data_IF_015908459495
#
_entry.id   IF_015908459495
#
_cell.length_a   1.000
_cell.length_b   1.000
_cell.length_c   1.000
_cell.angle_alpha   90.00
_cell.angle_beta   90.00
_cell.angle_gamma   90.00
#
_symmetry.space_group_name_H-M   'P 1'
#
loop_
_entity.id
_entity.type
_entity.pdbx_description
1 polymer ?
#
# COMPACT_ATOMS: atom_id res chain seq x y z
N UNK A 1 -12.92 6.18 -9.53
CA UNK A 1 -12.63 7.58 -9.12
C UNK A 1 -11.69 7.58 -9.97
N UNK A 2 -10.78 7.76 -9.76
CA UNK A 2 -9.12 8.86 -10.20
C UNK A 2 -8.94 8.18 -11.81
N UNK A 3 -9.93 6.74 -12.31
CA UNK A 3 -9.87 6.75 -13.58
C UNK A 3 -10.91 7.94 -14.60
N UNK A 4 -11.94 8.54 -13.76
CA UNK A 4 -12.87 9.50 -13.99
C UNK A 4 -12.39 10.82 -14.52
N UNK A 5 -11.64 11.36 -13.37
CA UNK A 5 -10.63 12.17 -13.19
C UNK A 5 -10.01 12.28 -14.51
N UNK A 6 -8.69 11.20 -14.03
CA UNK A 6 -8.33 11.20 -15.31
C UNK A 6 -8.43 11.00 -16.89
N UNK A 7 -9.48 11.07 -16.73
CA UNK A 7 -10.07 10.49 -18.08
C UNK A 7 -9.38 9.24 -18.66
N UNK A 8 -9.27 8.23 -18.12
CA UNK A 8 -8.42 7.01 -18.62
C UNK A 8 -9.11 5.60 -18.10
N UNK A 9 -8.76 4.63 -18.65
CA UNK A 9 -9.50 3.51 -18.56
C UNK A 9 -9.22 2.61 -17.59
N UNK A 10 -10.09 2.23 -16.62
CA UNK A 10 -9.67 1.35 -15.77
C UNK A 10 -10.55 -0.20 -15.74
N UNK A 11 -9.64 -1.54 -15.63
CA UNK A 11 -9.67 -2.69 -15.43
C UNK A 11 -9.88 -2.83 -13.67
N UNK A 12 -10.74 -4.06 -13.73
CA UNK A 12 -11.14 -4.22 -12.22
C UNK A 12 -11.47 -5.71 -12.28
N UNK A 13 -9.90 -6.69 -11.83
CA UNK A 13 -9.78 -8.12 -12.00
C UNK A 13 -10.37 -8.47 -10.46
N UNK A 14 -10.82 -9.78 -10.54
CA UNK A 14 -11.33 -10.36 -9.55
C UNK A 14 -10.46 -11.41 -8.86
N UNK A 15 -9.23 -12.11 -9.62
CA UNK A 15 -8.95 -12.94 -9.47
C UNK A 15 -7.31 -12.84 -9.76
N UNK A 16 -6.23 -13.54 -9.07
CA UNK A 16 -4.87 -13.80 -10.17
C UNK A 16 -5.10 -13.79 -11.66
N UNK A 17 -5.76 -14.68 -12.22
CA UNK A 17 -5.85 -15.38 -13.02
C UNK A 17 -6.48 -13.88 -14.51
N UNK A 18 -7.26 -13.69 -13.70
CA UNK A 18 -8.00 -12.13 -14.39
C UNK A 18 -6.96 -11.33 -14.53
N UNK A 19 -6.48 -10.68 -13.66
CA UNK A 19 -5.21 -9.71 -13.19
C UNK A 19 -4.27 -10.02 -14.63
N UNK A 20 -4.25 -11.13 -14.45
CA UNK A 20 -2.98 -11.40 -15.84
C UNK A 20 -3.86 -11.64 -17.04
N UNK A 21 -4.97 -11.90 -17.34
CA UNK A 21 -5.47 -11.66 -18.45
C UNK A 21 -5.80 -10.42 -18.97
N UNK A 22 -6.58 -9.29 -17.88
CA UNK A 22 -6.68 -8.06 -18.07
C UNK A 22 -5.41 -7.25 -18.55
N UNK A 23 -4.33 -7.54 -17.51
CA UNK A 23 -3.22 -6.51 -18.03
C UNK A 23 -2.39 -7.09 -19.66
N UNK A 24 -2.60 -7.29 -19.95
CA UNK A 24 -2.33 -7.99 -21.49
C UNK A 24 -3.93 -7.09 -22.35
N UNK A 25 -4.57 -7.20 -22.25
CA UNK A 25 -5.96 -6.49 -22.46
C UNK A 25 -5.71 -5.30 -22.36
N UNK A 26 -5.05 -4.75 -21.64
CA UNK A 26 -4.34 -3.11 -20.83
C UNK A 26 -3.15 -2.40 -21.74
N UNK A 27 -2.37 -3.79 -22.05
CA UNK A 27 -1.53 -3.09 -23.25
C UNK A 27 -2.00 -2.76 -24.18
N UNK A 28 -3.38 -3.87 -24.69
CA UNK A 28 -3.73 -3.64 -26.19
C UNK A 28 -4.58 -2.69 -26.60
N UNK A 29 -5.44 -2.13 -25.47
CA UNK A 29 -6.42 -1.18 -25.14
C UNK A 29 -5.55 0.10 -25.18
N UNK A 30 -3.66 0.23 -24.45
CA UNK A 30 -3.06 1.34 -24.45
C UNK A 30 -2.47 1.56 -25.72
N UNK A 31 -2.13 0.67 -26.43
CA UNK A 31 -1.80 0.97 -27.80
C UNK A 31 -2.78 1.41 -28.98
N UNK A 32 -3.98 0.97 -28.91
CA UNK A 32 -5.08 1.22 -29.59
C UNK A 32 -5.44 2.47 -29.69
N UNK A 33 -5.43 2.82 -28.44
CA UNK A 33 -6.09 4.63 -28.00
C UNK A 33 -4.58 5.43 -27.75
N UNK A 34 -3.53 4.81 -27.96
CA UNK A 34 -2.71 5.60 -27.47
C UNK A 34 -2.93 6.80 -25.84
N UNK A 35 -3.62 5.67 -25.17
CA UNK A 35 -3.59 6.49 -23.72
C UNK A 35 -3.48 5.00 -22.55
N UNK A 36 -3.07 5.87 -20.77
CA UNK A 36 -2.83 4.83 -20.09
C UNK A 36 -3.85 3.92 -19.85
N UNK A 37 -3.68 2.98 -18.95
CA UNK A 37 -5.25 1.97 -18.67
C UNK A 37 -4.34 2.54 -17.04
N UNK A 38 -5.65 2.23 -16.12
CA UNK A 38 -5.12 1.84 -14.92
C UNK A 38 -5.62 0.08 -14.99
N UNK A 39 -5.05 -1.02 -14.34
CA UNK A 39 -5.48 -2.16 -13.48
C UNK A 39 -5.48 -2.00 -12.24
N UNK A 40 -6.72 -2.22 -11.59
CA UNK A 40 -6.63 -1.86 -10.33
C UNK A 40 -7.25 -2.82 -9.12
N UNK A 41 -6.44 -4.11 -9.15
CA UNK A 41 -6.34 -5.13 -8.18
C UNK A 41 -6.63 -4.67 -6.58
N UNK A 42 -8.02 -5.18 -5.87
CA UNK A 42 -8.19 -5.32 -4.44
C UNK A 42 -7.43 -6.08 -3.54
N UNK A 43 -7.04 -5.19 -2.40
CA UNK A 43 -5.73 -6.35 -1.38
C UNK A 43 -6.18 -7.62 -1.01
N UNK A 44 -7.24 -7.95 -1.25
CA UNK A 44 -7.45 -9.50 -1.50
C UNK A 44 -7.16 -10.38 -2.91
N UNK A 45 -7.48 -9.40 -4.24
CA UNK A 45 -7.11 -9.86 -5.35
C UNK A 45 -5.00 -10.29 -5.24
N UNK A 46 -4.84 -8.78 -5.20
CA UNK A 46 -2.93 -8.70 -4.26
C UNK A 46 -2.28 -10.15 -3.38
N UNK A 47 -3.17 -10.21 -2.32
CA UNK A 47 -2.94 -11.52 -1.47
C UNK A 47 -2.99 -12.83 -2.14
N UNK A 48 -4.04 -12.79 -2.60
CA UNK A 48 -4.80 -14.22 -3.07
C UNK A 48 -3.36 -14.66 -3.71
N UNK A 49 -3.37 -16.05 -4.15
CA UNK A 49 -2.57 -17.04 -4.70
C UNK A 49 -3.93 -18.29 -5.54
N UNK A 50 -3.53 -18.96 -6.82
CA UNK A 50 -3.80 -19.48 -7.17
C UNK A 50 -3.00 -20.37 -8.38
N UNK A 51 -3.07 -20.65 -9.08
CA UNK A 51 -2.64 -21.78 -10.74
C UNK A 51 -3.14 -20.61 -11.58
N UNK A 52 -1.94 -19.68 -12.14
CA UNK A 52 -2.21 -18.97 -13.17
C UNK A 52 -1.90 -19.67 -14.63
N UNK A 53 -2.83 -19.95 -15.88
CA UNK A 53 -2.38 -20.25 -16.99
C UNK A 53 -1.75 -18.97 -17.76
N UNK A 54 -0.48 -19.28 -17.62
CA UNK A 54 0.59 -18.24 -18.46
C UNK A 54 0.20 -17.72 -19.84
N UNK A 55 -0.77 -18.78 -20.95
CA UNK A 55 -0.54 -18.97 -21.95
C UNK A 55 0.54 -18.57 -23.12
N UNK A 56 1.00 -18.14 -24.35
CA UNK A 56 1.78 -17.93 -24.93
C UNK A 56 2.43 -16.35 -24.64
N UNK A 57 4.00 -16.63 -23.93
CA UNK A 57 4.75 -15.25 -24.15
C UNK A 57 5.09 -14.68 -25.18
N UNK A 58 4.11 -13.93 -25.84
CA UNK A 58 4.66 -12.75 -26.99
C UNK A 58 5.46 -11.69 -26.84
N UNK A 59 6.94 -11.86 -26.61
CA UNK A 59 7.73 -10.62 -26.38
C UNK A 59 8.49 -9.83 -27.66
N UNK A 60 6.90 -9.15 -28.19
CA UNK A 60 7.73 -8.47 -29.25
C UNK A 60 8.85 -6.81 -28.67
N UNK A 61 9.94 -7.22 -29.46
CA UNK A 61 10.87 -5.95 -29.36
C UNK A 61 10.49 -4.99 -30.28
N UNK A 62 9.81 -4.05 -29.94
CA UNK A 62 9.58 -2.66 -30.76
C UNK A 62 10.00 -1.61 -30.21
N UNK A 63 10.57 -0.66 -31.40
CA UNK A 63 11.33 0.42 -31.18
C UNK A 63 10.39 2.10 -31.25
N UNK A 64 10.41 2.53 -30.28
CA UNK A 64 9.45 3.59 -30.31
C UNK A 64 9.96 4.73 -31.00
N UNK A 65 9.42 5.64 -32.22
CA UNK A 65 9.86 6.57 -32.50
C UNK A 65 9.29 7.93 -31.66
N UNK A 66 10.20 9.05 -31.44
CA UNK A 66 9.45 10.18 -30.52
C UNK A 66 9.20 11.58 -31.90
N UNK A 67 7.77 11.34 -32.31
CA UNK A 67 7.62 13.21 -33.47
C UNK A 67 6.93 13.90 -32.61
N UNK A 68 7.84 14.73 -32.88
CA UNK A 68 8.08 16.31 -32.03
C UNK A 68 6.39 16.41 -32.69
N UNK A 69 5.58 17.30 -31.78
CA UNK A 69 4.14 18.01 -31.63
C UNK A 69 3.92 18.24 -30.82
N UNK A 70 4.60 19.61 -31.16
CA UNK A 70 4.57 20.59 -29.53
C UNK A 70 2.82 21.21 -28.93
N UNK A 71 1.76 20.82 -29.46
CA UNK A 71 0.56 21.13 -29.31
C UNK A 71 0.04 19.71 -28.88
N UNK A 72 0.89 18.76 -28.92
CA UNK A 72 1.05 17.52 -28.12
C UNK A 72 1.14 17.35 -26.74
N UNK A 73 1.97 17.78 -26.99
CA UNK A 73 3.41 17.32 -25.32
C UNK A 73 3.13 18.83 -25.02
N UNK A 74 2.98 20.00 -25.06
CA UNK A 74 3.43 20.87 -24.49
C UNK A 74 1.74 21.92 -23.55
N UNK A 75 1.58 21.49 -22.32
CA UNK A 75 0.41 21.49 -22.06
C UNK A 75 -0.04 23.08 -21.77
N UNK A 76 0.19 24.22 -22.40
CA UNK A 76 -0.02 25.40 -22.58
C UNK A 76 -1.66 25.86 -22.72
N UNK A 77 -2.25 26.79 -22.18
CA UNK A 77 -3.78 26.73 -22.10
C UNK A 77 -4.41 26.70 -23.45
N UNK A 78 -3.90 27.12 -24.24
CA UNK A 78 -4.23 27.06 -25.82
C UNK A 78 -4.07 25.59 -26.47
N UNK A 79 -3.17 24.65 -26.20
CA UNK A 79 -3.47 23.53 -26.59
C UNK A 79 -4.19 22.32 -25.47
N UNK A 80 -4.38 22.42 -24.02
CA UNK A 80 -4.75 21.92 -23.42
C UNK A 80 -5.88 22.05 -23.81
N UNK A 81 -6.98 23.02 -24.51
CA UNK A 81 -8.55 22.84 -24.27
C UNK A 81 -8.55 22.79 -25.55
N UNK A 82 -7.84 22.00 -26.52
CA UNK A 82 -7.85 21.29 -27.45
C UNK A 82 -7.99 19.70 -27.62
N UNK A 83 -6.85 19.50 -26.75
CA UNK A 83 -6.20 18.05 -26.24
C UNK A 83 -7.27 17.59 -25.06
N UNK A 84 -8.00 18.22 -24.51
CA UNK A 84 -9.39 17.96 -23.79
C UNK A 84 -10.51 17.16 -24.01
N UNK A 85 -10.34 17.83 -25.52
CA UNK A 85 -11.50 17.92 -26.41
C UNK A 85 -11.45 16.51 -27.04
N UNK A 86 -10.04 16.37 -27.49
CA UNK A 86 -9.96 15.18 -28.10
C UNK A 86 -9.46 13.78 -27.00
N UNK A 87 -9.49 14.01 -25.94
CA UNK A 87 -9.25 13.37 -24.34
C UNK A 87 -10.83 12.66 -24.02
N UNK A 88 -12.11 13.32 -24.74
CA UNK A 88 -13.25 13.40 -24.16
C UNK A 88 -13.78 12.11 -25.48
N UNK A 89 -13.54 12.73 -26.84
CA UNK A 89 -13.68 12.06 -27.78
C UNK A 89 -13.48 10.36 -28.15
N UNK A 90 -11.89 10.61 -27.47
CA UNK A 90 -10.95 9.52 -27.19
C UNK A 90 -12.22 8.35 -25.98
N UNK A 91 -12.52 9.02 -25.30
CA UNK A 91 -12.86 7.96 -24.14
C UNK A 91 -14.31 7.70 -24.76
N UNK A 92 -14.75 8.28 -25.42
CA UNK A 92 -16.39 7.34 -26.20
C UNK A 92 -15.74 6.76 -27.23
N UNK A 93 -14.79 6.69 -27.97
CA UNK A 93 -14.10 5.76 -28.86
C UNK A 93 -14.24 4.18 -28.14
N UNK A 94 -13.18 4.79 -26.64
CA UNK A 94 -13.24 3.05 -25.56
C UNK A 94 -14.27 2.91 -25.43
N UNK A 95 -15.48 3.35 -25.15
CA UNK A 95 -16.78 3.02 -24.92
C UNK A 95 -17.24 2.29 -25.46
N UNK A 96 -17.38 2.85 -26.95
CA UNK A 96 -17.85 1.86 -27.76
C UNK A 96 -16.84 0.60 -28.12
N UNK A 97 -15.73 0.64 -27.72
CA UNK A 97 -14.61 -0.11 -27.72
C UNK A 97 -15.37 -1.82 -26.59
N UNK A 98 -15.43 -1.03 -25.53
CA UNK A 98 -15.72 -2.30 -24.64
C UNK A 98 -16.90 -2.40 -24.38
N UNK A 99 -17.59 -1.94 -25.37
CA UNK A 99 -19.09 -2.74 -25.07
C UNK A 99 -19.10 -4.10 -25.62
N UNK A 100 -18.41 -4.46 -26.74
CA UNK A 100 -17.96 -5.91 -26.86
C UNK A 100 -16.95 -6.53 -26.11
N UNK A 101 -16.25 -6.14 -25.23
CA UNK A 101 -15.25 -6.69 -24.39
C UNK A 101 -16.20 -8.17 -23.53
N UNK A 102 -15.38 -8.92 -23.79
CA UNK A 102 -15.49 -10.39 -23.27
C UNK A 102 -15.17 -9.63 -21.64
N UNK A 103 -14.20 -9.01 -21.03
CA UNK A 103 -14.30 -8.83 -19.79
C UNK A 103 -15.68 -8.35 -19.21
N UNK A 104 -16.63 -8.00 -20.04
CA UNK A 104 -18.11 -7.56 -19.08
C UNK A 104 -18.99 -9.12 -19.52
N UNK A 105 -18.87 -9.66 -18.80
CA UNK A 105 -20.00 -10.37 -19.17
C UNK A 105 -21.30 -10.81 -18.42
N UNK A 106 -22.12 -11.48 -18.86
CA UNK A 106 -23.39 -12.03 -18.12
C UNK A 106 -23.12 -13.55 -17.84
N UNK A 107 -24.23 -13.74 -16.43
CA UNK A 107 -24.13 -15.28 -16.49
C UNK A 107 -25.66 -15.54 -16.25
N UNK A 108 -26.02 -16.63 -17.21
CA UNK A 108 -27.49 -16.61 -16.61
C UNK A 108 -28.19 -17.20 -15.80
N UNK A 109 -29.59 -16.82 -15.36
CA UNK A 109 -30.00 -16.98 -13.56
C UNK A 109 -31.63 -16.96 -13.74
N UNK A 110 -32.12 -16.87 -12.86
CA UNK A 110 -33.60 -16.74 -12.75
C UNK A 110 -34.14 -16.00 -12.70
N UNK A 111 -35.35 -15.67 -12.67
CA UNK A 111 -36.65 -14.37 -12.27
C UNK A 111 -36.17 -13.00 -12.80
N UNK A 112 -36.80 -12.10 -12.19
CA UNK A 112 -36.36 -10.43 -12.18
C UNK A 112 -35.36 -9.33 -11.20
N UNK A 113 -34.63 -10.25 -10.58
CA UNK A 113 -33.76 -9.58 -9.89
C UNK A 113 -32.31 -9.74 -10.40
N UNK A 114 -31.64 -8.79 -10.89
CA UNK A 114 -30.45 -9.12 -11.80
C UNK A 114 -29.51 -8.73 -10.19
N UNK A 115 -28.36 -8.97 -10.53
CA UNK A 115 -27.09 -8.64 -9.84
C UNK A 115 -26.00 -7.94 -10.85
N UNK A 116 -25.58 -6.64 -10.56
CA UNK A 116 -23.88 -6.22 -11.22
C UNK A 116 -23.26 -6.11 -10.13
N UNK A 117 -21.89 -6.68 -10.40
CA UNK A 117 -20.91 -6.98 -9.61
C UNK A 117 -19.46 -6.61 -10.55
N UNK A 118 -18.86 -6.24 -9.58
CA UNK A 118 -17.01 -5.96 -9.98
C UNK A 118 -15.84 -6.20 -8.99
N UNK A 119 -14.57 -6.14 -9.29
CA UNK A 119 -13.73 -6.70 -8.71
C UNK A 119 -13.61 -8.10 -7.61
N UNK A 120 -13.27 -8.09 -6.68
CA UNK A 120 -13.28 -9.23 -6.05
C UNK A 120 -14.61 -9.54 -5.31
N UNK A 121 -15.32 -8.39 -5.05
CA UNK A 121 -17.21 -8.78 -4.75
C UNK A 121 -17.37 -10.02 -5.84
N UNK A 122 -16.78 -10.37 -6.75
CA UNK A 122 -17.41 -11.30 -7.90
C UNK A 122 -17.67 -12.49 -6.94
N UNK A 123 -16.34 -13.26 -6.59
CA UNK A 123 -15.98 -14.40 -5.78
C UNK A 123 -16.67 -14.38 -4.18
N UNK A 124 -17.02 -13.17 -3.81
CA UNK A 124 -18.12 -13.17 -2.23
C UNK A 124 -19.32 -13.32 -2.88
N UNK A 125 -20.17 -12.98 -3.98
CA UNK A 125 -21.59 -13.05 -4.52
C UNK A 125 -21.94 -14.92 -4.67
N UNK A 126 -20.52 -14.71 -5.81
CA UNK A 126 -21.04 -16.57 -6.23
C UNK A 126 -20.51 -17.78 -5.03
N UNK A 127 -19.80 -17.76 -4.19
CA UNK A 127 -20.20 -19.00 -2.90
C UNK A 127 -21.25 -18.33 -1.91
N UNK A 128 -21.46 -16.99 -1.96
CA UNK A 128 -22.72 -16.52 -1.74
C UNK A 128 -23.95 -17.29 -2.24
N UNK A 129 -24.41 -17.32 -3.22
CA UNK A 129 -24.90 -18.01 -4.03
C UNK A 129 -25.21 -19.11 -4.36
N UNK A 130 -24.04 -20.24 -3.52
CA UNK A 130 -24.00 -21.23 -3.62
C UNK A 130 -24.31 -21.76 -1.99
N UNK A 131 -24.08 -21.03 -1.15
CA UNK A 131 -24.70 -20.96 -0.17
C UNK A 131 -26.22 -21.17 0.14
N UNK A 132 -26.75 -20.12 -0.79
CA UNK A 132 -27.82 -19.68 -0.30
C UNK A 132 -28.56 -20.78 -0.92
N UNK A 133 -28.62 -21.12 -2.41
CA UNK A 133 -29.19 -22.12 -2.96
C UNK A 133 -29.78 -21.55 -4.27
N UNK A 134 -29.15 -20.07 -4.86
CA UNK A 134 -30.65 -19.34 -5.53
C UNK A 134 -29.28 -18.90 -6.83
N UNK A 135 -30.19 -18.96 -8.32
CA UNK A 135 -29.57 -18.41 -9.13
C UNK A 135 -30.13 -17.35 -9.95
N UNK A 136 -29.33 -16.08 -9.67
CA UNK A 136 -29.82 -15.16 -9.97
C UNK A 136 -28.94 -14.44 -11.78
N UNK A 137 -29.74 -13.80 -12.53
CA UNK A 137 -28.91 -13.08 -13.55
C UNK A 137 -27.76 -12.27 -12.87
N UNK A 138 -26.78 -12.52 -13.61
CA UNK A 138 -25.66 -11.73 -13.21
C UNK A 138 -24.80 -11.08 -14.26
N UNK A 139 -24.48 -9.89 -14.04
CA UNK A 139 -23.30 -8.75 -14.86
C UNK A 139 -22.04 -9.04 -14.49
N UNK A 140 -21.07 -9.44 -14.61
CA UNK A 140 -19.91 -8.91 -14.11
C UNK A 140 -19.06 -7.69 -14.83
N UNK A 141 -18.64 -6.60 -14.48
CA UNK A 141 -17.92 -5.97 -14.86
C UNK A 141 -16.61 -5.99 -14.68
N UNK A 142 -15.96 -6.14 -15.88
CA UNK A 142 -14.28 -6.28 -15.87
C UNK A 142 -13.52 -4.78 -16.09
N UNK A 143 -14.44 -3.95 -17.14
CA UNK A 143 -13.56 -2.46 -17.22
C UNK A 143 -14.72 -1.76 -16.31
N UNK A 144 -14.38 -0.80 -15.24
CA UNK A 144 -15.13 0.20 -14.78
C UNK A 144 -14.92 1.39 -15.42
N UNK A 145 -14.38 2.13 -15.88
CA UNK A 145 -14.51 3.18 -16.91
C UNK A 145 -13.72 2.96 -17.86
N UNK A 146 -14.34 3.34 -18.95
CA UNK A 146 -15.83 3.57 -19.54
C UNK A 146 -16.77 2.56 -19.37
N UNK A 147 -17.76 2.79 -18.32
CA UNK A 147 -18.48 1.92 -18.41
C UNK A 147 -19.00 1.05 -20.04
N UNK A 148 -19.19 0.12 -19.99
CA UNK A 148 -20.18 -0.40 -21.19
C UNK A 148 -22.01 -0.02 -21.19
N UNK A 149 -22.58 0.80 -21.49
CA UNK A 149 -24.05 1.43 -21.20
C UNK A 149 -24.33 0.48 -21.86
N UNK A 150 -24.69 0.14 -23.08
CA UNK A 150 -25.43 -0.74 -24.08
C UNK A 150 -25.43 -2.25 -23.30
N UNK A 151 -24.82 -2.75 -22.58
CA UNK A 151 -24.65 -4.16 -22.58
C UNK A 151 -25.15 -4.18 -20.82
N UNK A 152 -25.27 -3.04 -20.00
CA UNK A 152 -25.72 -2.70 -18.89
C UNK A 152 -27.42 -2.20 -18.84
N UNK A 153 -27.38 -1.52 -19.91
CA UNK A 153 -28.91 -1.20 -20.49
C UNK A 153 -29.64 -2.38 -20.53
N UNK A 154 -28.96 -3.22 -21.73
CA UNK A 154 -29.82 -4.71 -22.25
C UNK A 154 -29.87 -5.88 -21.20
N UNK A 155 -28.95 -5.71 -20.05
CA UNK A 155 -29.02 -6.43 -18.68
C UNK A 155 -30.55 -6.06 -17.70
N UNK A 156 -30.08 -4.65 -17.86
CA UNK A 156 -31.33 -4.15 -17.00
C UNK A 156 -32.40 -4.19 -16.81
N UNK A 157 -33.44 -3.80 -18.50
CA UNK A 157 -34.08 -3.54 -18.95
C UNK A 157 -35.70 -4.30 -18.36
N UNK A 158 -34.90 -5.69 -18.71
CA UNK A 158 -35.82 -6.64 -18.30
C UNK A 158 -36.04 -6.99 -16.90
N UNK A 159 -35.56 -6.32 -15.87
CA UNK A 159 -35.32 -6.59 -14.24
C UNK A 159 -36.19 -5.64 -13.88
N UNK A 160 -37.26 -6.22 -12.42
CA UNK A 160 -37.71 -5.34 -11.41
C UNK A 160 -37.09 -4.80 -10.40
N UNK A 161 -35.84 -5.20 -10.20
CA UNK A 161 -34.82 -5.06 -9.47
C UNK A 161 -33.41 -5.56 -9.59
N UNK A 162 -32.63 -4.27 -9.44
CA UNK A 162 -31.04 -4.50 -9.60
C UNK A 162 -30.33 -4.37 -8.46
N UNK A 163 -29.44 -5.50 -7.98
CA UNK A 163 -28.31 -5.36 -6.61
C UNK A 163 -27.48 -5.31 -7.28
N UNK A 164 -26.11 -4.05 -6.95
CA UNK A 164 -24.89 -3.32 -7.19
C UNK A 164 -24.54 -3.97 -5.60
N UNK A 165 -23.50 -4.65 -6.47
CA UNK A 165 -22.00 -4.68 -5.46
C UNK A 165 -20.82 -4.64 -5.81
N UNK A 166 -20.67 -3.62 -5.16
CA UNK A 166 -18.82 -2.95 -5.67
C UNK A 166 -18.73 -2.86 -3.99
N UNK A 167 -17.05 -2.57 -4.04
CA UNK A 167 -16.51 -2.36 -2.18
C UNK A 167 -16.62 -0.86 -1.96
N UNK A 168 -16.51 -0.21 -1.07
CA UNK A 168 -16.60 1.15 -0.94
C UNK A 168 -16.70 1.92 -1.64
N UNK A 169 -16.76 2.70 -2.39
CA UNK A 169 -17.49 3.91 -3.00
C UNK A 169 -18.59 3.84 -4.53
N UNK A 170 -19.72 4.25 -4.45
CA UNK A 170 -20.94 4.06 -5.21
C UNK A 170 -20.51 4.27 -6.82
N UNK A 171 -19.74 3.76 -7.89
CA UNK A 171 -18.95 4.32 -8.96
C UNK A 171 -19.71 3.50 -10.06
N UNK A 172 -20.11 2.08 -9.94
CA UNK A 172 -21.16 1.64 -11.01
C UNK A 172 -22.68 2.21 -10.85
N UNK A 173 -22.79 2.08 -8.99
CA UNK A 173 -23.65 2.57 -8.51
C UNK A 173 -24.56 3.91 -9.44
N UNK A 174 -23.55 4.51 -8.92
CA UNK A 174 -24.48 6.26 -9.85
C UNK A 174 -24.09 5.90 -10.99
N UNK A 175 -23.46 5.11 -11.97
CA UNK A 175 -23.42 5.05 -13.59
C UNK A 175 -24.94 4.10 -14.17
N UNK A 176 -25.08 3.39 -13.44
CA UNK A 176 -26.28 2.53 -13.22
C UNK A 176 -27.59 3.42 -12.94
N UNK A 177 -27.95 4.60 -12.04
CA UNK A 177 -28.89 5.05 -11.54
C UNK A 177 -28.73 6.17 -12.98
N UNK A 178 -27.73 6.44 -13.59
CA UNK A 178 -27.77 7.66 -14.64
C UNK A 178 -28.47 7.03 -15.94
N UNK A 179 -28.48 6.04 -16.18
CA UNK A 179 -28.55 4.92 -16.94
C UNK A 179 -29.85 4.37 -17.10
N UNK A 180 -30.80 4.46 -15.87
CA UNK A 180 -32.17 4.18 -15.08
C UNK A 180 -32.86 5.56 -15.65
N UNK A 181 -31.87 6.90 -15.13
CA UNK A 181 -32.97 7.77 -15.12
C UNK A 181 -32.94 8.08 -16.46
N UNK A 182 -31.83 8.37 -17.67
CA UNK A 182 -31.60 8.48 -19.12
C UNK A 182 -32.92 7.95 -19.45
N UNK A 183 -33.15 6.71 -19.57
CA UNK A 183 -33.91 5.73 -20.34
C UNK A 183 -35.45 5.09 -19.59
N UNK A 184 -35.42 6.33 -18.30
CA UNK A 184 -37.03 6.21 -17.56
C UNK A 184 -37.40 4.81 -17.08
N UNK A 185 -36.31 3.86 -16.71
CA UNK A 185 -36.79 2.34 -16.64
C UNK A 185 -37.36 2.06 -15.09
N UNK A 186 -38.62 1.60 -15.40
CA UNK A 186 -39.38 1.16 -14.06
C UNK A 186 -39.20 -0.08 -13.09
N UNK A 187 -37.21 0.20 -12.48
CA UNK A 187 -37.20 -0.67 -12.15
C UNK A 187 -36.48 -0.34 -10.33
N UNK A 188 -36.08 -1.31 -9.12
CA UNK A 188 -35.74 -0.69 -8.18
C UNK A 188 -34.22 -1.02 -8.36
N UNK A 189 -33.56 -0.13 -7.84
CA UNK A 189 -32.12 -0.22 -7.52
C UNK A 189 -31.49 0.09 -6.25
N UNK A 190 -30.73 -1.56 -5.84
CA UNK A 190 -29.96 -1.78 -4.55
C UNK A 190 -28.96 -1.33 -4.56
N UNK A 191 -28.01 -1.07 -3.92
CA UNK A 191 -26.17 -1.06 -3.94
C UNK A 191 -26.42 -0.58 -2.49
N UNK A 192 -24.95 0.50 -2.20
CA UNK A 192 -25.26 1.27 -0.87
C UNK A 192 -26.22 1.79 0.23
N UNK A 193 -27.63 1.50 -0.73
CA UNK A 193 -28.50 1.88 0.74
C UNK A 193 -28.42 0.11 1.43
N UNK A 194 -28.13 -1.04 1.04
CA UNK A 194 -28.14 -2.25 2.08
C UNK A 194 -26.72 -2.51 1.82
N UNK A 195 -25.43 -2.18 1.55
CA UNK A 195 -24.52 -2.63 1.42
C UNK A 195 -23.44 -1.77 2.34
N UNK A 196 -22.87 -1.81 2.83
CA UNK A 196 -21.50 -0.48 3.73
C UNK A 196 -20.92 -0.25 2.59
N UNK A 197 -20.15 1.40 2.74
CA UNK A 197 -19.38 2.12 2.35
C UNK A 197 -17.33 1.58 2.55
N UNK A 198 -18.10 0.98 3.80
CA UNK A 198 -16.71 1.22 4.93
C UNK A 198 -16.14 -0.28 4.81
N UNK A 199 -15.40 -0.80 5.61
CA UNK A 199 -14.80 -2.00 5.57
C UNK A 199 -14.73 -2.94 3.91
N UNK A 200 -13.99 -4.20 3.99
CA UNK A 200 -13.90 -5.06 2.86
C UNK A 200 -14.88 -6.11 3.23
N UNK A 201 -15.52 -5.78 2.02
CA UNK A 201 -16.73 -6.90 1.98
C UNK A 201 -16.03 -8.73 2.18
N UNK A 202 -16.84 -9.35 2.71
CA UNK A 202 -16.97 -10.64 2.92
C UNK A 202 -17.85 -11.78 2.29
N UNK A 203 -17.55 -13.23 2.19
CA UNK A 203 -18.89 -14.12 1.83
C UNK A 203 -19.91 -14.23 2.71
N UNK A 204 -19.34 -13.66 4.14
CA UNK A 204 -20.53 -14.03 5.23
C UNK A 204 -21.22 -12.44 5.07
N UNK A 205 -20.54 -11.70 4.69
CA UNK A 205 -21.16 -9.93 4.76
C UNK A 205 -22.30 -10.33 3.73
N UNK A 206 -21.70 -10.57 2.47
CA UNK A 206 -22.64 -10.96 1.14
C UNK A 206 -24.13 -11.52 1.44
N UNK A 207 -23.67 -12.53 2.00
CA UNK A 207 -25.11 -13.87 2.22
C UNK A 207 -26.35 -13.25 3.22
N UNK A 208 -25.50 -12.50 4.22
CA UNK A 208 -25.93 -11.83 5.39
C UNK A 208 -27.03 -11.14 4.55
N UNK A 209 -26.42 -10.28 3.93
CA UNK A 209 -27.31 -9.21 3.20
C UNK A 209 -28.24 -9.48 1.77
N UNK A 210 -27.82 -10.19 1.40
CA UNK A 210 -28.76 -10.86 0.32
C UNK A 210 -29.97 -12.18 0.89
N UNK A 211 -29.58 -13.23 2.11
CA UNK A 211 -30.78 -13.85 2.70
C UNK A 211 -31.71 -12.54 2.79
N UNK A 212 -31.67 -11.51 3.66
CA UNK A 212 -32.44 -10.86 3.94
C UNK A 212 -33.10 -10.18 3.09
N UNK A 213 -32.67 -10.13 1.95
CA UNK A 213 -33.11 -9.24 0.46
C UNK A 213 -33.65 -10.27 0.12
N UNK A 214 -33.43 -11.50 0.12
CA UNK A 214 -34.41 -12.91 -0.59
C UNK A 214 -35.48 -13.32 0.44
N UNK A 215 -35.39 -12.59 2.03
CA UNK A 215 -35.94 -13.82 2.73
C UNK A 215 -35.78 -14.79 2.89
N UNK A 216 -34.46 -15.50 3.02
CA UNK A 216 -34.58 -17.04 3.02
C UNK A 216 -33.63 -16.91 4.22
N UNK A 217 -33.79 -17.96 4.82
CA UNK A 217 -33.38 -18.03 5.95
C UNK A 217 -32.46 -18.95 5.96
N UNK A 218 -31.54 -18.90 6.32
CA UNK A 218 -30.18 -19.81 6.16
C UNK A 218 -29.45 -20.17 7.41
N UNK A 219 -29.20 -21.07 8.24
CA UNK A 219 -28.83 -21.33 9.33
C UNK A 219 -26.98 -20.56 9.49
N UNK A 220 -27.12 -19.71 10.10
CA UNK A 220 -25.77 -18.56 10.22
C UNK A 220 -24.92 -19.92 11.38
N UNK A 221 -24.40 -20.36 10.90
CA UNK A 221 -22.94 -21.04 11.62
C UNK A 221 -22.35 -19.94 12.22
N UNK A 222 -22.76 -20.04 13.44
CA UNK A 222 -22.04 -18.65 14.60
C UNK A 222 -21.04 -19.25 14.44
N UNK A 223 -20.16 -17.89 13.68
CA UNK A 223 -18.71 -18.14 14.05
C UNK A 223 -18.29 -18.19 15.67
N UNK A 224 -17.55 -19.73 15.74
CA UNK A 224 -17.08 -19.84 16.83
C UNK A 224 -16.23 -18.62 17.49
N UNK A 225 -16.75 -17.84 18.55
CA UNK A 225 -16.42 -16.94 19.13
C UNK A 225 -14.98 -17.12 19.26
N UNK A 226 -14.06 -17.39 18.16
CA UNK A 226 -12.41 -17.97 18.82
C UNK A 226 -12.07 -16.14 18.80
N UNK A 227 -11.99 -15.91 19.91
CA UNK A 227 -10.81 -14.85 20.64
C UNK A 227 -9.39 -15.15 19.65
N UNK A 228 -9.25 -14.57 18.44
CA UNK A 228 -7.87 -14.80 17.82
C UNK A 228 -7.21 -13.31 18.09
N UNK A 229 -5.99 -14.01 18.44
CA UNK A 229 -5.30 -13.08 19.33
C UNK A 229 -4.76 -11.72 18.27
N UNK A 230 -4.67 -10.32 18.32
CA UNK A 230 -4.77 -9.78 17.90
C UNK A 230 -2.83 -9.84 16.91
N UNK A 231 -2.79 -9.64 16.12
CA UNK A 231 -1.36 -9.36 15.42
C UNK A 231 -0.89 -8.20 15.23
N UNK A 232 -0.33 -7.79 16.20
CA UNK A 232 -0.37 -6.21 15.96
C UNK A 232 0.76 -6.02 15.20
N UNK A 233 0.71 -5.01 14.15
CA UNK A 233 2.26 -4.76 12.71
C UNK A 233 3.27 -4.40 13.47
N UNK A 234 4.26 -5.19 12.97
CA UNK A 234 5.38 -5.40 14.22
C UNK A 234 6.51 -5.34 12.90
N UNK A 235 7.68 -4.58 13.00
CA UNK A 235 8.97 -4.69 12.33
C UNK A 235 9.77 -6.32 12.86
N UNK A 236 10.34 -6.52 11.43
CA UNK A 236 10.53 -8.12 11.83
C UNK A 236 11.76 -8.28 12.84
N UNK A 237 12.33 -9.46 13.32
CA UNK A 237 13.38 -10.03 14.16
C UNK A 237 14.31 -9.22 13.52
N UNK A 238 15.03 -8.60 14.17
CA UNK A 238 16.21 -7.80 14.20
C UNK A 238 16.05 -6.63 12.88
N UNK A 239 15.34 -6.50 12.40
CA UNK A 239 14.88 -5.42 11.56
C UNK A 239 15.59 -4.01 12.40
N UNK A 240 16.75 -3.34 11.49
CA UNK A 240 17.83 -2.17 11.92
C UNK A 240 16.34 -1.16 12.36
N UNK A 241 15.72 -0.62 11.84
CA UNK A 241 14.62 0.48 11.90
C UNK A 241 14.53 0.42 13.53
N UNK A 242 14.62 -0.75 13.98
CA UNK A 242 13.73 -1.51 15.45
C UNK A 242 14.91 -0.76 16.26
N UNK A 243 16.31 -0.80 16.45
CA UNK A 243 17.21 -0.13 17.43
C UNK A 243 16.83 1.34 16.70
N UNK A 244 16.76 2.30 15.58
CA UNK A 244 16.88 3.75 15.26
C UNK A 244 15.53 4.04 15.97
N UNK A 245 14.43 3.34 15.77
CA UNK A 245 13.22 4.06 16.78
C UNK A 245 13.50 3.49 18.37
N UNK A 246 13.90 2.95 19.12
CA UNK A 246 14.24 2.25 20.38
C UNK A 246 14.60 3.93 20.89
N UNK A 247 15.96 4.13 19.72
CA UNK A 247 17.27 5.30 19.85
C UNK A 247 16.43 6.71 20.33
N UNK A 248 15.49 6.98 19.40
CA UNK A 248 14.88 7.83 19.22
C UNK A 248 13.68 8.16 20.28
N UNK A 249 13.00 7.23 20.87
CA UNK A 249 12.04 7.12 21.89
C UNK A 249 13.20 7.18 23.40
N UNK A 250 13.98 6.88 23.47
CA UNK A 250 14.82 6.90 24.59
C UNK A 250 16.11 8.37 24.59
N UNK A 251 16.01 9.06 23.62
CA UNK A 251 16.90 9.99 23.30
C UNK A 251 15.92 11.30 24.04
N UNK A 252 14.56 11.25 23.16
CA UNK A 252 13.57 11.84 23.33
C UNK A 252 12.59 11.83 24.54
N UNK A 253 13.03 10.96 24.83
CA UNK A 253 11.87 10.49 26.21
C UNK A 253 10.65 10.45 25.99
N UNK A 254 10.52 9.75 24.67
CA UNK A 254 8.83 10.10 23.51
C UNK A 254 8.44 11.72 23.91
N UNK A 255 9.43 12.48 24.34
CA UNK A 255 8.70 13.69 24.25
C UNK A 255 9.26 14.82 22.89
N UNK A 256 8.78 14.24 21.95
CA UNK A 256 9.33 14.96 20.44
C UNK A 256 7.82 14.99 19.62
N UNK A 257 7.27 15.30 18.63
CA UNK A 257 6.79 14.98 17.63
C UNK A 257 7.12 14.43 16.35
N UNK A 258 6.63 13.23 16.04
CA UNK A 258 7.46 11.79 15.33
C UNK A 258 6.53 11.95 13.82
N UNK A 259 6.58 13.06 13.11
CA UNK A 259 6.09 12.77 11.71
C UNK A 259 6.85 11.40 10.78
N UNK A 260 6.45 10.64 10.19
CA UNK A 260 6.83 9.82 9.69
C UNK A 260 5.94 9.22 7.98
N UNK A 261 6.14 8.44 7.29
CA UNK A 261 5.71 8.35 5.99
C UNK A 261 5.25 6.87 6.15
N UNK A 262 4.32 6.57 4.82
CA UNK A 262 3.75 4.65 4.50
C UNK A 262 4.90 3.91 4.31
N UNK A 263 5.09 3.15 5.34
CA UNK A 263 6.42 2.09 4.92
C UNK A 263 6.41 1.22 5.90
N UNK A 264 7.45 0.35 5.93
CA UNK A 264 8.27 -0.52 7.33
C UNK A 264 7.98 0.88 8.68
N UNK A 265 8.51 1.94 8.57
CA UNK A 265 8.97 2.97 9.48
C UNK A 265 7.96 3.05 10.19
N UNK A 266 6.47 3.32 9.37
CA UNK A 266 4.88 3.42 9.76
C UNK A 266 5.23 2.92 11.17
N UNK A 267 5.26 1.10 11.02
CA UNK A 267 5.62 0.12 12.65
C UNK A 267 6.35 0.44 13.39
N UNK A 268 6.83 1.33 13.16
CA UNK A 268 7.38 2.54 14.57
C UNK A 268 6.32 3.09 16.12
N UNK A 269 5.13 3.51 15.52
CA UNK A 269 3.84 3.32 16.22
C UNK A 269 3.72 2.49 16.48
N UNK A 270 4.07 1.35 16.69
CA UNK A 270 3.05 0.28 17.48
C UNK A 270 4.06 0.49 18.97
N UNK A 271 3.75 -0.28 20.02
CA UNK A 271 4.24 -0.65 21.74
C UNK A 271 5.46 -1.58 21.00
N UNK A 272 6.59 -1.64 21.82
CA UNK A 272 7.27 -0.28 22.68
C UNK A 272 7.56 1.12 22.49
N UNK A 273 7.57 1.19 20.63
CA UNK A 273 8.27 1.95 20.16
C UNK A 273 7.94 3.45 20.09
N UNK A 274 6.44 3.29 20.16
CA UNK A 274 5.53 4.85 19.40
C UNK A 274 6.32 5.81 19.53
N UNK A 275 7.21 6.02 18.25
CA UNK A 275 7.69 6.95 17.51
C UNK A 275 7.36 7.29 16.38
N UNK A 276 5.62 7.28 16.38
CA UNK A 276 5.14 8.01 15.05
C UNK A 276 3.84 8.38 15.41
N UNK A 277 3.66 9.15 14.95
CA UNK A 277 2.67 10.35 15.46
C UNK A 277 1.26 10.36 13.90
N UNK A 278 2.03 10.80 12.50
CA UNK A 278 1.90 11.07 11.54
C UNK A 278 2.39 10.17 10.52
N UNK A 279 1.12 9.52 9.58
CA UNK A 279 1.56 8.64 8.41
C UNK A 279 0.53 9.07 7.54
N UNK A 280 1.12 10.08 6.19
CA UNK A 280 0.12 10.49 5.19
C UNK A 280 -0.15 9.13 3.81
N UNK A 281 1.69 9.94 3.31
CA UNK A 281 1.68 9.14 2.52
C UNK A 281 3.18 9.33 1.67
N UNK A 282 3.92 8.55 0.69
CA UNK A 282 5.32 8.54 0.28
C UNK A 282 5.63 9.77 0.77
N UNK A 283 6.94 10.73 1.44
CA UNK A 283 7.50 11.50 1.08
C UNK A 283 6.83 12.98 1.67
N UNK A 284 5.54 12.71 2.51
CA UNK A 284 5.07 13.71 3.27
C UNK A 284 5.76 13.98 4.82
N UNK A 285 6.58 13.26 5.45
CA UNK A 285 7.08 13.27 6.84
C UNK A 285 8.02 14.82 6.79
N UNK A 286 8.78 14.71 6.02
CA UNK A 286 9.80 16.25 5.64
C UNK A 286 8.94 17.29 5.86
N UNK A 287 8.00 16.88 5.17
CA UNK A 287 6.94 18.42 4.61
C UNK A 287 6.37 18.89 5.82
N UNK A 288 5.22 17.77 6.52
CA UNK A 288 5.01 17.89 7.48
C UNK A 288 5.49 18.27 8.67
N UNK A 289 6.65 17.82 8.71
CA UNK A 289 8.03 18.44 10.05
C UNK A 289 8.28 19.76 9.69
N UNK A 290 8.41 20.38 8.51
CA UNK A 290 8.21 21.61 8.48
C UNK A 290 7.45 22.61 8.48
N UNK A 291 5.93 21.76 8.44
CA UNK A 291 5.02 22.46 8.79
C UNK A 291 4.62 22.84 10.75
N UNK A 292 4.93 21.71 11.56
CA UNK A 292 5.70 22.08 12.67
C UNK A 292 6.51 22.36 13.27
N UNK A 293 7.68 22.59 12.31
CA UNK A 293 8.50 23.77 12.76
C UNK A 293 8.41 25.15 12.99
N UNK A 294 7.07 25.87 12.24
CA UNK A 294 7.45 27.02 12.14
C UNK A 294 5.18 27.00 13.02
N UNK A 295 4.77 25.73 13.45
CA UNK A 295 3.59 26.52 14.73
C UNK A 295 3.61 25.99 15.97
N UNK A 296 5.03 24.85 16.14
CA UNK A 296 5.08 24.45 17.34
C UNK A 296 6.81 24.98 17.84
N UNK A 297 7.06 24.45 19.32
CA UNK A 297 8.17 24.53 19.48
C UNK A 297 9.00 23.37 20.15
N UNK A 298 8.09 22.11 19.84
CA UNK A 298 8.67 20.51 20.88
C UNK A 298 9.50 20.58 19.54
N UNK A 299 10.60 19.76 20.59
CA UNK A 299 11.38 18.89 19.22
C UNK A 299 10.47 17.70 17.92
N UNK A 300 11.08 18.30 16.94
CA UNK A 300 10.53 17.46 16.16
C UNK A 300 11.87 16.32 15.16
N UNK A 301 11.45 14.87 15.41
CA UNK A 301 12.29 13.98 14.63
C UNK A 301 11.29 13.28 13.84
N UNK A 302 11.69 13.22 12.43
CA UNK A 302 10.88 13.22 11.49
C UNK A 302 11.46 11.57 10.59
N UNK A 303 10.67 10.86 10.07
CA UNK A 303 11.43 9.43 9.79
C UNK A 303 10.95 9.37 8.52
N UNK A 304 11.51 8.57 7.41
CA UNK A 304 11.41 7.88 5.95
C UNK A 304 12.26 7.09 5.63
N UNK A 305 12.21 6.20 4.79
CA UNK A 305 12.72 5.28 4.11
C UNK A 305 13.66 5.85 2.86
N UNK A 306 14.90 5.84 2.77
CA UNK A 306 15.65 5.74 1.72
C UNK A 306 15.02 5.69 0.34
N UNK A 307 14.02 4.59 -0.34
CA UNK A 307 13.27 4.55 -1.64
C UNK A 307 12.04 5.47 -1.51
N UNK A 308 11.90 5.98 -0.19
CA UNK A 308 10.52 7.36 -0.15
C UNK A 308 11.65 8.82 -0.16
N UNK A 309 12.68 8.56 0.07
CA UNK A 309 14.01 10.05 0.21
C UNK A 309 13.85 10.51 -1.22
N UNK A 310 14.12 8.99 -2.30
CA UNK A 310 14.21 9.52 -3.50
C UNK A 310 13.38 9.96 -4.27
N UNK A 311 11.96 9.42 -3.67
CA UNK A 311 10.43 9.78 -4.64
C UNK A 311 10.26 10.83 -4.27
N UNK A 312 10.03 11.68 -3.25
CA UNK A 312 9.51 12.69 -2.79
C UNK A 312 10.29 13.21 -1.27
N UNK A 313 11.07 12.74 -0.97
CA UNK A 313 12.35 13.03 0.51
C UNK A 313 12.79 14.36 0.64
N UNK A 314 13.19 14.29 -1.28
CA UNK A 314 14.52 15.36 -1.58
C UNK A 314 13.73 17.40 -1.43
N UNK A 315 12.56 16.77 -2.37
CA UNK A 315 11.98 18.76 -2.59
C UNK A 315 12.02 19.06 -1.01
N UNK A 316 10.67 18.89 0.35
CA UNK A 316 10.89 19.02 1.29
C UNK A 316 12.05 19.16 2.15
N UNK A 317 13.16 18.47 2.01
CA UNK A 317 14.70 18.80 2.79
C UNK A 317 15.38 19.94 1.86
N UNK A 318 15.08 20.39 1.09
CA UNK A 318 15.40 21.55 0.11
C UNK A 318 15.23 22.80 0.98
N UNK A 319 13.41 22.43 0.74
CA UNK A 319 12.61 23.66 2.02
C UNK A 319 12.67 23.87 2.92
N UNK A 320 13.26 22.89 3.88
CA UNK A 320 13.81 23.17 5.12
C UNK A 320 15.04 23.91 5.14
N UNK A 321 15.70 23.74 4.52
CA UNK A 321 17.00 24.46 5.12
C UNK A 321 16.50 25.41 4.46
N UNK A 322 16.14 26.08 2.77
CA UNK A 322 15.66 27.37 3.05
C UNK A 322 14.46 28.02 3.75
N UNK A 323 14.06 27.41 4.62
CA UNK A 323 12.82 28.29 5.45
C UNK A 323 13.77 27.82 7.05
N UNK A 324 15.34 27.74 6.81
CA UNK A 324 15.91 27.41 8.46
C UNK A 324 14.77 26.31 9.27
N UNK A 325 14.08 25.50 8.83
CA UNK A 325 13.73 24.56 10.06
C UNK A 325 14.19 23.77 10.93
N UNK A 326 13.85 23.59 11.87
CA UNK A 326 14.76 23.16 13.25
C UNK A 326 14.03 21.79 13.30
N UNK A 327 14.34 20.78 12.15
CA UNK A 327 13.96 19.89 12.26
C UNK A 327 15.22 18.39 12.33
N UNK A 328 14.97 17.24 12.78
CA UNK A 328 15.85 16.19 12.73
C UNK A 328 15.44 15.00 11.56
N UNK A 329 15.71 15.36 10.60
CA UNK A 329 15.55 14.44 9.73
C UNK A 329 16.23 13.17 9.48
N UNK A 330 15.50 11.57 10.09
CA UNK A 330 16.24 10.29 9.77
C UNK A 330 15.73 9.47 8.54
N UNK A 331 16.37 9.39 7.43
CA UNK A 331 16.47 8.54 6.53
C UNK A 331 17.16 7.12 6.93
N UNK A 332 16.23 6.51 6.99
CA UNK A 332 15.88 5.00 7.57
C UNK A 332 16.57 3.94 5.58
N UNK A 333 17.60 4.00 5.93
CA UNK A 333 18.21 3.04 4.81
C UNK A 333 18.50 1.71 4.80
N UNK A 334 17.75 0.80 4.25
CA UNK A 334 17.55 -0.51 4.34
C UNK A 334 18.10 -1.10 3.00
N UNK A 335 18.42 -0.43 2.12
CA UNK A 335 18.64 -0.80 0.92
C UNK A 335 17.59 -1.53 -0.41
N UNK A 336 16.20 -1.22 0.26
CA UNK A 336 15.33 -1.70 -0.98
C UNK A 336 13.89 -1.60 -0.40
N UNK A 337 13.30 -1.25 -1.18
CA UNK A 337 11.53 -1.10 -1.35
C UNK A 337 11.02 -2.18 -0.63
N UNK A 338 10.80 -2.61 0.83
CA UNK A 338 10.87 -3.96 1.23
C UNK A 338 8.84 -4.15 1.42
N UNK A 339 8.04 -3.44 1.25
CA UNK A 339 6.88 -2.98 1.41
C UNK A 339 6.67 -3.78 0.18
N UNK A 340 7.21 -3.60 -1.23
CA UNK A 340 6.46 -3.80 -2.03
C UNK A 340 7.18 -5.05 -3.06
N UNK A 341 7.92 -5.83 -2.23
CA UNK A 341 8.30 -7.14 -2.51
C UNK A 341 9.71 -6.75 -2.63
N UNK A 342 10.43 -5.79 -1.76
CA UNK A 342 11.76 -5.90 -2.36
C UNK A 342 12.56 -5.29 -3.76
N UNK A 343 11.14 -4.20 -4.73
CA UNK A 343 11.64 -3.69 -5.50
C UNK A 343 13.09 -2.83 -4.83
N UNK A 344 13.41 -2.70 -6.51
CA UNK A 344 15.32 -1.99 -6.69
C UNK A 344 14.17 -0.33 -6.54
N UNK A 345 15.52 0.42 -6.26
CA UNK A 345 15.48 2.09 -6.15
C UNK A 345 16.29 2.57 -6.44
N UNK A 346 16.53 4.33 -6.47
CA UNK A 346 18.27 4.95 -6.69
C UNK A 346 19.10 4.32 -6.26
N UNK A 347 19.13 3.63 -5.12
CA UNK A 347 20.46 3.30 -4.14
C UNK A 347 20.46 2.05 -4.37
N UNK A 348 20.04 1.26 -5.29
CA UNK A 348 20.16 -0.49 -5.21
C UNK A 348 21.24 -1.00 -6.44
N UNK A 349 21.77 -0.51 -7.13
CA UNK A 349 22.35 -0.17 -8.61
C UNK A 349 21.63 -1.40 -9.22
N UNK A 350 20.50 -1.56 -9.07
CA UNK A 350 19.17 -2.30 -10.63
C UNK A 350 18.51 -1.27 -10.97
N UNK A 351 18.13 -1.11 -12.26
CA UNK A 351 17.01 -0.95 -12.87
C UNK A 351 15.82 -1.85 -12.40
N UNK A 352 14.60 -1.75 -12.31
CA UNK A 352 12.98 -1.94 -12.01
C UNK A 352 13.12 -3.45 -13.08
N UNK A 353 13.83 -3.62 -14.21
CA UNK A 353 14.22 -4.74 -14.78
C UNK A 353 15.17 -5.63 -14.70
N UNK A 354 16.01 -5.38 -13.25
CA UNK A 354 17.19 -5.99 -12.96
C UNK A 354 18.59 -5.76 -13.40
N UNK A 355 18.57 -4.80 -14.47
CA UNK A 355 19.69 -4.70 -15.28
C UNK A 355 20.63 -3.74 -14.36
N UNK A 356 21.74 -3.88 -13.80
CA UNK A 356 22.92 -3.23 -13.66
C UNK A 356 22.94 -1.71 -14.03
N UNK A 357 22.91 -0.95 -12.88
CA UNK A 357 22.45 0.78 -12.61
C UNK A 357 23.48 1.47 -11.86
N UNK A 358 23.86 2.79 -11.87
CA UNK A 358 24.69 3.33 -10.90
C UNK A 358 23.55 3.76 -9.81
N UNK A 359 24.41 4.41 -8.52
CA UNK A 359 23.61 4.81 -7.54
C UNK A 359 23.30 6.01 -7.18
N UNK A 360 22.53 6.42 -6.70
CA UNK A 360 23.03 7.70 -5.99
C UNK A 360 22.69 7.51 -4.22
N UNK A 361 23.89 8.28 -3.70
CA UNK A 361 24.30 8.71 -2.38
C UNK A 361 23.71 9.43 -1.89
N UNK A 362 23.31 8.86 -0.93
CA UNK A 362 22.03 9.98 -0.12
C UNK A 362 22.98 10.69 0.51
N UNK A 363 23.84 10.47 1.46
CA UNK A 363 25.00 11.67 2.00
C UNK A 363 25.57 12.12 0.77
N UNK A 364 26.06 11.92 -0.28
CA UNK A 364 26.75 13.11 -1.40
C UNK A 364 25.75 13.97 -1.44
N UNK A 365 24.11 13.13 -1.47
CA UNK A 365 23.55 14.37 -2.42
C UNK A 365 23.00 15.06 -1.52
N UNK A 366 22.63 14.63 -0.29
CA UNK A 366 22.33 15.76 0.76
C UNK A 366 23.42 17.01 1.13
N UNK A 367 24.88 16.24 1.19
CA UNK A 367 26.00 17.55 1.74
C UNK A 367 25.99 18.13 0.38
N UNK A 368 25.47 17.83 -0.87
CA UNK A 368 25.58 18.78 -1.66
C UNK A 368 24.09 19.35 -1.93
N UNK A 369 23.19 19.86 -1.05
CA UNK A 369 22.05 20.44 -1.09
C UNK A 369 22.64 22.08 0.68
N UNK A 370 23.73 21.60 0.67
CA UNK A 370 24.44 21.76 1.80
C UNK A 370 23.79 22.18 3.15
N UNK A 371 23.15 21.00 3.24
CA UNK A 371 22.91 20.42 4.66
C UNK A 371 24.00 19.45 5.68
N UNK A 372 24.16 19.24 6.70
CA UNK A 372 24.82 18.98 7.59
C UNK A 372 23.94 17.52 8.03
N UNK A 373 25.18 16.31 7.17
CA UNK A 373 24.34 14.68 7.57
C UNK A 373 25.39 13.93 7.70
N UNK A 374 24.33 12.91 8.69
CA UNK A 374 26.02 11.74 9.42
C UNK A 374 25.28 10.02 9.15
N UNK A 375 26.11 9.63 8.82
CA UNK A 375 25.70 8.20 8.23
C UNK A 375 26.17 7.29 9.32
N UNK A 376 25.18 6.72 10.18
CA UNK A 376 25.00 5.88 11.70
C UNK A 376 25.07 4.10 10.68
N UNK A 377 25.28 3.22 11.38
CA UNK A 377 25.23 2.02 11.57
C UNK A 377 23.83 1.83 12.16
N UNK A 378 22.57 0.90 11.49
CA UNK A 378 21.53 1.21 12.25
C UNK A 378 21.45 0.09 13.53
N UNK A 379 22.87 -0.68 13.39
CA UNK A 379 23.05 -1.71 14.71
C UNK A 379 23.55 -1.01 15.15
N UNK A 380 24.59 -0.13 15.48
CA UNK A 380 24.68 0.79 16.79
C UNK A 380 24.04 1.82 17.26
N UNK A 381 23.48 1.42 18.10
CA UNK A 381 22.52 2.13 19.35
C UNK A 381 23.22 3.26 19.47
N UNK A 382 24.05 3.34 19.93
CA UNK A 382 25.14 4.24 20.73
C UNK A 382 25.59 5.45 19.96
N UNK A 383 25.93 4.97 18.62
CA UNK A 383 25.75 5.98 17.26
C UNK A 383 24.34 6.66 17.32
N UNK A 384 23.60 6.28 16.76
CA UNK A 384 22.41 6.62 16.71
C UNK A 384 21.95 7.50 17.50
N UNK A 385 22.13 7.01 18.94
CA UNK A 385 21.64 7.88 20.21
C UNK A 385 22.58 9.77 19.78
N UNK A 386 23.70 9.33 20.34
CA UNK A 386 25.02 10.57 20.04
C UNK A 386 24.46 11.58 18.44
N UNK A 387 24.45 10.89 17.22
CA UNK A 387 23.97 11.98 16.47
C UNK A 387 22.09 12.25 16.95
N UNK A 388 21.53 11.84 17.34
CA UNK A 388 20.08 12.10 17.68
C UNK A 388 19.97 13.59 18.32
N UNK A 389 21.09 13.08 19.68
CA UNK A 389 21.60 14.30 20.54
C UNK A 389 22.40 15.48 19.87
N UNK A 390 23.04 15.53 19.01
CA UNK A 390 23.31 16.55 18.14
C UNK A 390 22.62 17.17 17.39
N UNK A 391 21.73 16.00 16.84
CA UNK A 391 20.60 16.92 16.01
C UNK A 391 19.25 17.53 16.74
N UNK A 392 19.32 16.99 17.78
CA UNK A 392 18.26 17.78 18.39
C UNK A 392 18.81 19.20 19.20
N UNK A 393 20.05 19.29 19.42
CA UNK A 393 20.47 21.12 19.95
C UNK A 393 21.18 21.83 18.20
N UNK A 394 20.59 21.23 17.13
CA UNK A 394 21.11 22.35 16.08
C UNK A 394 19.92 22.83 15.78
N UNK A 395 20.40 23.66 15.60
CA UNK A 395 19.56 25.42 15.07
C UNK A 395 19.06 25.58 13.47
N UNK A 396 19.75 24.38 13.00
CA UNK A 396 19.16 24.59 11.59
C UNK A 396 18.68 23.15 11.64
N UNK A 397 18.23 22.33 9.90
CA UNK A 397 17.97 21.09 9.44
C UNK A 397 19.01 20.19 9.94
N UNK A 398 18.97 19.17 10.25
CA UNK A 398 20.11 18.01 10.56
C UNK A 398 19.85 16.48 9.96
N UNK A 399 20.16 16.06 9.41
CA UNK A 399 20.19 14.75 8.83
C UNK A 399 20.88 13.58 9.48
N UNK A 400 20.15 12.58 9.53
CA UNK A 400 20.95 11.31 10.03
C UNK A 400 20.49 9.98 8.99
N UNK A 401 21.43 9.56 8.47
CA UNK A 401 20.96 8.57 7.35
C UNK A 401 21.28 6.95 8.30
N UNK A 402 20.42 6.46 8.92
CA UNK A 402 20.83 5.26 9.57
C UNK A 402 20.42 4.30 8.65
N UNK A 403 21.77 3.25 8.33
CA UNK A 403 21.91 2.32 7.51
C UNK A 403 22.27 0.73 7.95
N UNK A 404 21.14 0.12 7.48
CA UNK A 404 21.13 -1.43 7.82
C UNK A 404 20.51 -2.00 6.83
N UNK A 405 20.85 -3.06 6.20
CA UNK A 405 19.99 -3.71 5.09
C UNK A 405 18.97 -4.49 5.73
N UNK A 406 17.68 -4.30 4.34
CA UNK A 406 16.99 -5.34 5.59
C UNK A 406 16.99 -6.46 5.33
N UNK A 407 16.86 -6.78 6.58
CA UNK A 407 17.20 -8.86 7.09
C UNK A 407 16.04 -9.23 6.01
N UNK A 408 15.38 -9.21 5.76
CA UNK A 408 15.00 -10.04 4.39
C UNK A 408 15.36 -10.17 2.72
N UNK A 409 16.25 -9.39 2.76
CA UNK A 409 17.08 -9.13 1.55
C UNK A 409 17.94 -10.24 1.16
N UNK A 410 17.89 -10.73 0.09
CA UNK A 410 18.36 -11.94 -0.55
C UNK A 410 19.82 -11.65 -0.46
N UNK A 411 20.79 -12.75 0.10
CA UNK A 411 22.52 -12.12 0.15
C UNK A 411 23.03 -11.54 1.04
N UNK A 412 22.10 -10.74 1.99
CA UNK A 412 22.35 -10.01 3.23
C UNK A 412 23.32 -11.43 4.48
N UNK A 413 24.69 -11.08 4.59
CA UNK A 413 25.11 -12.18 5.47
C UNK A 413 24.38 -12.17 6.80
N UNK A 414 25.02 -14.02 7.20
CA UNK A 414 23.70 -13.77 8.52
C UNK A 414 24.61 -13.78 9.77
N UNK A 415 24.03 -13.26 10.60
CA UNK A 415 25.14 -12.63 11.85
C UNK A 415 25.14 -13.73 12.60
N UNK A 416 26.15 -13.96 13.82
CA UNK A 416 26.09 -14.55 14.78
C UNK A 416 24.32 -14.38 15.73
N UNK A 417 23.67 -15.20 15.88
CA UNK A 417 22.83 -15.40 16.71
C UNK A 417 22.89 -14.98 18.14
N UNK A 418 22.39 -14.29 19.09
CA UNK A 418 22.13 -13.88 20.45
C UNK A 418 21.19 -15.11 21.36
N UNK A 419 21.80 -15.56 22.59
CA UNK A 419 20.98 -16.65 23.44
C UNK A 419 21.16 -16.06 24.88
N UNK A 420 20.51 -16.01 25.87
CA UNK A 420 19.96 -15.84 27.18
C UNK A 420 20.82 -16.60 28.36
N UNK A 421 21.88 -15.96 29.01
CA UNK A 421 22.93 -16.88 30.01
C UNK A 421 21.72 -16.61 31.34
N UNK A 422 20.91 -17.75 31.71
CA UNK A 422 19.74 -17.68 32.47
C UNK A 422 20.44 -17.49 33.58
N UNK A 423 21.21 -17.84 34.02
CA UNK A 423 22.07 -17.61 35.25
C UNK A 423 22.35 -16.29 35.86
N UNK A 424 22.71 -15.35 34.43
CA UNK A 424 22.47 -14.18 34.90
C UNK A 424 21.19 -13.02 34.70
N UNK A 425 20.37 -14.05 33.98
CA UNK A 425 19.00 -13.10 33.90
C UNK A 425 18.26 -12.92 34.94
N UNK A 426 17.99 -11.30 35.46
CA UNK A 426 17.00 -11.30 36.57
C UNK A 426 15.84 -11.16 36.60
N UNK A 427 14.96 -11.78 35.22
CA UNK A 427 13.55 -11.67 34.82
C UNK A 427 13.45 -10.34 34.75
N UNK A 428 13.68 -9.09 34.30
CA UNK A 428 13.19 -7.94 34.50
C UNK A 428 12.31 -7.50 33.06
N UNK A 429 12.62 -8.48 32.29
CA UNK A 429 11.83 -7.98 30.49
C UNK A 429 12.08 -6.80 30.33
N UNK A 430 13.05 -6.24 30.79
CA UNK A 430 13.94 -4.89 29.71
C UNK A 430 13.79 -5.42 28.30
N UNK A 431 14.49 -5.88 27.95
CA UNK A 431 14.66 -6.40 26.40
C UNK A 431 13.47 -6.90 25.70
N UNK A 432 12.50 -7.56 26.27
CA UNK A 432 11.18 -7.22 25.57
C UNK A 432 10.31 -6.48 25.46
N UNK A 433 10.24 -5.52 26.55
CA UNK A 433 9.44 -4.32 27.22
C UNK A 433 9.73 -3.13 26.34
N UNK A 434 11.23 -3.44 25.99
CA UNK A 434 11.73 -2.03 25.48
C UNK A 434 12.31 -2.10 23.81
N UNK A 435 12.26 -3.68 23.86
CA UNK A 435 12.84 -3.60 22.07
C UNK A 435 11.58 -4.28 21.47
N UNK A 436 10.65 -4.65 21.59
CA UNK A 436 9.47 -5.30 21.13
C UNK A 436 9.84 -6.40 19.91
N UNK A 437 11.03 -6.91 20.08
CA UNK A 437 11.01 -7.97 19.21
C UNK A 437 10.51 -9.30 19.04
N UNK A 438 10.19 -9.66 18.20
CA UNK A 438 9.21 -11.18 17.92
C UNK A 438 10.09 -12.50 18.06
N UNK A 439 11.65 -11.94 18.00
CA UNK A 439 12.51 -13.52 18.77
C UNK A 439 12.77 -13.67 19.89
N UNK A 440 12.24 -12.36 20.99
CA UNK A 440 12.67 -12.25 22.21
C UNK A 440 11.02 -13.16 22.65
N UNK A 441 11.06 -14.14 23.68
CA UNK A 441 9.87 -15.04 24.68
C UNK A 441 10.01 -14.68 26.10
N UNK A 442 9.16 -15.02 26.73
CA UNK A 442 9.38 -15.17 28.12
C UNK A 442 9.05 -16.30 28.63
N UNK A 443 9.83 -17.68 29.08
CA UNK A 443 9.51 -18.91 29.67
C UNK A 443 10.17 -18.96 30.79
N UNK A 444 9.55 -20.25 31.68
CA UNK A 444 10.29 -20.53 32.87
C UNK A 444 11.04 -19.05 34.15
N UNK A 445 10.15 -18.23 33.88
CA UNK A 445 10.64 -16.72 34.24
C UNK A 445 11.92 -16.17 34.39
N UNK A 446 11.94 -16.64 32.72
CA UNK A 446 13.49 -16.08 32.51
C UNK A 446 13.29 -15.74 31.19
N UNK A 447 13.96 -14.67 30.39
CA UNK A 447 13.87 -14.20 28.73
C UNK A 447 14.10 -15.16 28.01
N UNK A 448 13.60 -15.19 26.88
CA UNK A 448 14.40 -16.24 25.69
C UNK A 448 14.47 -15.47 24.58
N UNK A 449 15.62 -16.31 23.75
CA UNK A 449 15.60 -15.75 22.30
C UNK A 449 15.41 -17.06 21.50
N UNK A 450 14.32 -16.77 20.64
CA UNK A 450 14.00 -18.16 19.85
C UNK A 450 14.96 -18.19 18.61
N UNK A 451 16.00 -19.13 18.08
CA UNK A 451 17.53 -19.25 17.59
C UNK A 451 16.39 -19.09 15.88
N UNK A 452 15.58 -19.51 15.62
CA UNK A 452 15.07 -19.52 14.24
C UNK A 452 14.16 -18.36 13.75
N UNK A 453 14.72 -17.25 14.39
CA UNK A 453 14.51 -16.10 13.94
C UNK A 453 14.92 -15.07 14.51
N UNK A 454 16.17 -15.00 14.84
CA UNK A 454 16.73 -14.28 15.48
C UNK A 454 18.16 -14.26 14.26
N UNK A 455 18.13 -12.78 14.07
CA UNK A 455 18.87 -12.20 13.17
C UNK A 455 20.34 -11.81 13.83
N UNK A 456 20.89 -11.71 14.76
CA UNK A 456 22.06 -11.15 15.52
C UNK A 456 21.88 -9.79 15.55
N UNK A 457 20.85 -9.07 15.74
CA UNK A 457 21.02 -7.73 15.67
C UNK A 457 21.49 -6.90 16.87
N UNK A 458 21.53 -7.19 17.77
CA UNK A 458 22.34 -6.95 19.08
C UNK A 458 22.00 -5.63 19.89
N UNK A 459 20.43 -5.28 19.41
CA UNK A 459 19.56 -4.33 20.41
C UNK A 459 19.57 -4.54 21.87
N UNK A 460 18.83 -6.33 21.87
CA UNK A 460 18.49 -6.82 23.29
C UNK A 460 19.50 -7.14 23.79
N UNK A 461 20.68 -7.38 23.54
CA UNK A 461 22.07 -7.24 24.38
C UNK A 461 22.28 -5.56 24.85
N UNK A 462 22.18 -4.65 24.16
CA UNK A 462 22.58 -3.60 24.38
C UNK A 462 21.68 -2.50 25.19
N UNK A 463 20.25 -3.44 25.70
CA UNK A 463 19.37 -2.68 26.25
C UNK A 463 19.24 -4.01 27.62
N UNK A 464 20.67 -4.50 27.91
CA UNK A 464 20.35 -6.18 28.57
C UNK A 464 20.96 -4.99 29.92
N UNK A 465 20.57 -4.62 31.37
CA UNK A 465 21.60 -3.99 32.14
C UNK A 465 22.35 -4.38 32.89
N UNK A 466 22.20 -5.84 32.84
CA UNK A 466 23.16 -7.17 33.49
C UNK A 466 23.82 -8.24 32.88
N UNK A 467 23.87 -7.59 31.47
CA UNK A 467 24.46 -8.61 30.13
C UNK A 467 24.43 -9.95 30.13
N UNK A 468 23.11 -10.28 30.72
CA UNK A 468 22.85 -11.38 30.60
C UNK A 468 22.23 -12.04 29.40
N UNK A 469 22.83 -11.20 27.87
CA UNK A 469 22.56 -11.42 26.59
C UNK A 469 23.71 -11.66 25.95
N UNK A 470 23.97 -13.18 25.58
CA UNK A 470 25.88 -13.43 25.18
C UNK A 470 25.74 -13.77 23.30
N UNK A 471 26.80 -13.69 22.78
CA UNK A 471 26.87 -14.85 21.27
C UNK A 471 26.57 -16.26 22.00
#
# INVERSE_FOLDING_TARGET
IFARFANVPCLDPSSPQESRDMILFAYDLSELFSTPVILRPTTRVCHGRGDVELGEINIQKREGKFTKDITRYVAVPSHARIQHKKLLDKIEKIREFVEDSNLNYTIPGEGKVGVIVIGASFNYLMESLQILGIKLPILKVGISHPLARNKVLSFIKDLEKVVIIEELEPVIENDVKILISENQLNLKLYGKTIFPRTGEFSTDLVTEILSKFFRIDFPKEQSKNIIVPNRAPLLCAGCPHRSTFYAIKKVTRGKAIFPSDIGCYTLGFSRPLQTVDTCISMGASFGVACGFAKSTKEPIVATLGDSTFFHAGIPPLINAKYNNSKIVAVILDNLTTAMTGHQPHPGTQLTALGEPAGSVSIEKLIAGMDIPVEVVDATDVKSIEEALKRGLQSEQVYVIVSRGPCVLLKGIEKRPIYRVEVSMCRACKACIKLSGCPALEFKDGHSSINPSVCTGCGLCAYICPVEAIIR
#
